data_IF_671106179157
#
_entry.id   IF_671106179157
#
_cell.length_a   1.000
_cell.length_b   1.000
_cell.length_c   1.000
_cell.angle_alpha   90.00
_cell.angle_beta   90.00
_cell.angle_gamma   90.00
#
_symmetry.space_group_name_H-M   'P 1'
#
loop_
_entity.id
_entity.type
_entity.pdbx_description
1 polymer ?
#
# COMPACT_ATOMS: atom_id res chain seq x y z
N UNK A 1 -29.80 -23.79 -41.76
CA UNK A 1 -29.31 -23.67 -40.20
C UNK A 1 -28.07 -22.94 -40.52
N UNK A 2 -27.77 -21.68 -39.91
CA UNK A 2 -26.94 -21.01 -40.57
C UNK A 2 -25.55 -21.95 -39.83
N UNK A 3 -24.40 -21.70 -40.17
CA UNK A 3 -23.57 -22.58 -39.55
C UNK A 3 -22.77 -21.36 -38.44
N UNK A 4 -22.37 -21.37 -37.50
CA UNK A 4 -21.76 -20.69 -36.65
C UNK A 4 -20.48 -20.40 -36.96
N UNK A 5 -20.32 -19.05 -36.96
CA UNK A 5 -18.75 -18.49 -37.35
C UNK A 5 -17.93 -19.10 -36.28
N UNK A 6 -17.06 -19.62 -37.08
CA UNK A 6 -15.37 -19.65 -35.79
C UNK A 6 -14.96 -18.40 -35.61
N UNK A 7 -15.07 -17.73 -34.37
CA UNK A 7 -14.90 -16.75 -34.18
C UNK A 7 -13.36 -17.19 -34.35
N UNK A 8 -11.95 -16.80 -34.87
CA UNK A 8 -11.01 -16.51 -35.55
C UNK A 8 -9.86 -16.30 -33.81
N UNK A 9 -9.47 -17.06 -32.95
CA UNK A 9 -8.71 -16.82 -32.04
C UNK A 9 -7.35 -15.79 -32.54
N UNK A 10 -7.13 -14.58 -31.96
CA UNK A 10 -6.15 -13.67 -32.16
C UNK A 10 -5.07 -14.66 -31.70
N UNK A 11 -3.47 -14.07 -32.21
CA UNK A 11 -2.53 -14.35 -31.56
C UNK A 11 -2.51 -14.16 -30.51
N UNK A 12 -2.05 -14.72 -29.33
CA UNK A 12 -1.67 -15.01 -27.65
C UNK A 12 -1.38 -13.80 -27.60
N UNK A 13 -1.38 -12.78 -26.49
CA UNK A 13 -0.51 -11.79 -25.90
C UNK A 13 0.55 -12.14 -25.87
N UNK A 14 1.75 -11.43 -25.44
CA UNK A 14 3.22 -12.34 -24.87
C UNK A 14 2.92 -12.28 -23.34
N UNK A 15 3.67 -13.19 -22.58
CA UNK A 15 3.71 -13.24 -21.23
C UNK A 15 3.92 -12.03 -20.76
N UNK A 16 3.60 -11.62 -19.52
CA UNK A 16 3.77 -10.46 -18.55
C UNK A 16 4.67 -10.99 -17.38
N UNK A 17 4.65 -12.07 -17.37
CA UNK A 17 5.86 -12.32 -16.01
C UNK A 17 6.70 -13.97 -16.85
N UNK A 18 8.20 -13.50 -15.97
CA UNK A 18 8.80 -14.92 -16.79
C UNK A 18 8.89 -15.87 -15.78
N UNK A 19 8.61 -15.32 -14.42
CA UNK A 19 8.69 -16.42 -13.13
C UNK A 19 8.17 -17.42 -13.57
N UNK A 20 8.82 -19.06 -13.24
CA UNK A 20 7.98 -19.99 -13.32
C UNK A 20 7.13 -20.20 -12.01
N UNK A 21 7.17 -19.89 -10.69
CA UNK A 21 6.14 -20.28 -9.62
C UNK A 21 4.89 -18.74 -10.31
N UNK A 22 4.69 -18.50 -11.06
CA UNK A 22 3.87 -17.68 -11.57
C UNK A 22 2.98 -17.98 -12.95
N UNK A 23 3.74 -18.49 -13.41
CA UNK A 23 3.21 -19.64 -14.61
C UNK A 23 2.47 -21.31 -14.52
N UNK A 24 1.21 -21.00 -15.00
CA UNK A 24 0.39 -22.26 -15.02
C UNK A 24 0.42 -23.16 -16.72
N UNK A 25 0.54 -24.62 -15.94
CA UNK A 25 0.96 -24.85 -17.37
C UNK A 25 1.64 -23.74 -18.77
N UNK A 26 2.41 -23.41 -18.68
CA UNK A 26 3.10 -22.35 -19.37
C UNK A 26 2.15 -20.82 -19.58
N UNK A 27 1.41 -20.59 -19.30
CA UNK A 27 0.39 -19.58 -19.23
C UNK A 27 0.40 -18.60 -17.90
N UNK A 28 0.63 -17.25 -18.47
CA UNK A 28 0.25 -16.77 -16.79
C UNK A 28 -0.97 -15.27 -17.12
N UNK A 29 -1.78 -16.36 -17.75
CA UNK A 29 -3.45 -15.90 -17.48
C UNK A 29 -3.84 -15.70 -16.02
N UNK A 30 -3.67 -16.83 -14.67
CA UNK A 30 -3.71 -16.73 -13.46
C UNK A 30 -3.46 -15.60 -12.86
N UNK A 31 -1.95 -15.52 -13.11
CA UNK A 31 -1.30 -14.09 -12.77
C UNK A 31 -1.79 -13.18 -13.39
N UNK A 32 -2.30 -12.75 -14.21
CA UNK A 32 -3.16 -11.66 -14.62
C UNK A 32 -4.67 -11.58 -13.73
N UNK A 33 -5.17 -12.43 -13.71
CA UNK A 33 -6.48 -12.44 -13.31
C UNK A 33 -6.17 -12.33 -11.38
N UNK A 34 -5.19 -12.55 -11.21
CA UNK A 34 -4.77 -12.76 -9.83
C UNK A 34 -4.35 -10.48 -9.60
N UNK A 35 -3.64 -10.24 -10.60
CA UNK A 35 -3.86 -8.72 -10.49
C UNK A 35 -4.80 -8.08 -10.71
N UNK A 36 -6.06 -8.40 -11.86
CA UNK A 36 -7.04 -7.92 -11.68
C UNK A 36 -7.55 -7.50 -10.31
N UNK A 37 -8.11 -8.74 -9.84
CA UNK A 37 -9.03 -9.06 -8.54
C UNK A 37 -8.09 -7.98 -7.14
N UNK A 38 -7.07 -8.65 -7.28
CA UNK A 38 -5.99 -7.17 -6.43
C UNK A 38 -6.32 -5.63 -6.82
N UNK A 39 -6.32 -5.30 -7.95
CA UNK A 39 -6.51 -4.02 -8.19
C UNK A 39 -7.99 -3.94 -7.63
N UNK A 40 -8.98 -4.50 -8.43
CA UNK A 40 -10.26 -4.23 -7.51
C UNK A 40 -10.72 -4.08 -6.23
N UNK A 41 -9.80 -5.15 -5.53
CA UNK A 41 -10.25 -5.22 -3.96
C UNK A 41 -9.27 -4.10 -3.40
N UNK A 42 -8.03 -3.67 -4.25
CA UNK A 42 -7.09 -2.43 -3.30
C UNK A 42 -8.37 -1.14 -3.95
N UNK A 43 -8.77 -1.18 -4.61
CA UNK A 43 -9.70 -0.13 -4.59
C UNK A 43 -10.89 0.34 -3.69
N UNK A 44 -11.61 -0.98 -3.16
CA UNK A 44 -12.75 -1.18 -2.56
C UNK A 44 -11.96 -0.85 -0.86
N UNK A 45 -11.39 -1.42 -0.73
CA UNK A 45 -10.52 -1.19 0.42
C UNK A 45 -9.47 0.16 0.91
N UNK A 46 -9.16 1.08 -0.19
CA UNK A 46 -9.14 2.45 0.10
C UNK A 46 -10.23 2.95 -0.20
N UNK A 47 -11.36 2.94 -0.98
CA UNK A 47 -12.95 3.63 -0.72
C UNK A 47 -13.16 3.01 0.82
N UNK A 48 -13.26 2.33 2.11
CA UNK A 48 -13.58 1.62 2.68
C UNK A 48 -12.81 2.64 4.01
N UNK A 49 -11.40 2.87 3.70
CA UNK A 49 -10.44 3.41 4.24
C UNK A 49 -11.08 4.86 4.27
N UNK A 50 -10.86 5.16 3.46
CA UNK A 50 -10.99 6.66 2.95
C UNK A 50 -12.59 7.50 3.74
N UNK A 51 -13.85 6.62 3.54
CA UNK A 51 -15.44 6.45 4.09
C UNK A 51 -15.17 6.46 5.77
N UNK A 52 -14.23 5.46 6.71
CA UNK A 52 -13.66 5.19 7.67
C UNK A 52 -13.45 6.87 8.70
N UNK A 53 -12.37 6.83 7.39
CA UNK A 53 -11.71 8.44 8.00
C UNK A 53 -12.34 9.65 8.10
N UNK A 54 -12.90 9.62 7.13
CA UNK A 54 -14.05 10.70 6.88
C UNK A 54 -14.84 10.69 8.25
N UNK A 55 -15.54 9.98 8.59
CA UNK A 55 -16.70 9.78 9.96
C UNK A 55 -16.21 10.50 11.41
N UNK A 56 -14.67 10.88 10.96
CA UNK A 56 -13.88 11.02 12.84
C UNK A 56 -13.12 12.29 11.87
N UNK A 57 -13.48 12.79 10.87
CA UNK A 57 -13.06 14.08 10.06
C UNK A 57 -11.54 14.17 9.66
N UNK A 58 -11.17 13.07 9.16
CA UNK A 58 -9.92 12.60 8.49
C UNK A 58 -9.57 12.16 6.83
N UNK A 59 -8.60 12.35 6.41
CA UNK A 59 -7.97 11.71 5.64
C UNK A 59 -7.74 10.38 5.55
N UNK A 60 -7.94 9.52 4.28
CA UNK A 60 -7.98 8.17 4.88
C UNK A 60 -6.55 7.71 5.29
N UNK A 61 -5.53 8.26 4.63
CA UNK A 61 -4.01 8.41 5.10
C UNK A 61 -3.92 9.09 6.45
N UNK A 62 -4.57 9.88 7.09
CA UNK A 62 -4.45 10.44 8.39
C UNK A 62 -5.02 9.62 9.45
N UNK A 63 -6.24 8.96 8.83
CA UNK A 63 -6.65 7.54 9.84
C UNK A 63 -5.61 6.23 10.05
N UNK A 64 -5.07 5.76 9.00
CA UNK A 64 -4.31 4.76 9.08
C UNK A 64 -3.17 5.13 9.97
N UNK A 65 -2.36 6.34 9.86
CA UNK A 65 -1.24 6.87 10.90
C UNK A 65 -1.84 6.80 11.97
N UNK A 66 -3.42 7.38 12.26
CA UNK A 66 -4.03 7.64 13.36
C UNK A 66 -4.03 5.97 13.97
N UNK A 67 -4.04 5.30 13.48
CA UNK A 67 -4.61 3.89 14.09
C UNK A 67 -3.43 3.16 13.85
N UNK A 68 -2.17 3.34 14.04
CA UNK A 68 -0.77 2.72 13.46
C UNK A 68 -0.45 3.19 14.72
N UNK A 69 -0.52 4.74 15.17
CA UNK A 69 -0.08 5.07 16.60
C UNK A 69 -0.66 4.61 17.02
N UNK A 70 -2.12 4.42 17.44
CA UNK A 70 -2.98 4.11 18.49
C UNK A 70 -2.59 2.48 18.63
N UNK A 71 -1.93 1.02 17.73
CA UNK A 71 -1.96 0.36 18.13
C UNK A 71 -0.13 0.32 18.38
N UNK A 72 0.98 0.37 18.00
CA UNK A 72 1.94 0.66 17.91
C UNK A 72 2.46 1.15 19.29
N UNK A 73 1.63 2.23 19.83
CA UNK A 73 2.46 2.70 21.27
C UNK A 73 2.33 1.70 21.97
N UNK A 74 1.19 0.79 22.00
CA UNK A 74 0.72 -0.07 22.84
C UNK A 74 2.21 -1.12 23.19
N UNK A 75 2.84 -1.35 21.69
CA UNK A 75 3.78 -2.43 21.79
C UNK A 75 5.24 -1.92 21.91
N UNK A 76 5.78 -0.62 21.53
CA UNK A 76 6.75 -0.15 21.04
C UNK A 76 6.94 1.32 21.86
N UNK A 77 7.73 1.16 23.11
CA UNK A 77 7.47 2.40 24.36
C UNK A 77 8.19 3.83 23.55
N UNK A 78 8.93 3.42 22.52
CA UNK A 78 9.78 5.00 22.23
C UNK A 78 9.04 4.93 20.50
N UNK A 79 7.85 4.93 20.17
CA UNK A 79 7.15 4.84 19.02
C UNK A 79 7.67 6.44 18.21
N UNK A 80 8.44 6.22 16.97
CA UNK A 80 9.23 7.74 16.57
C UNK A 80 8.47 7.61 15.24
N UNK A 81 9.06 8.24 14.10
CA UNK A 81 8.12 8.88 13.10
C UNK A 81 9.12 8.06 11.95
N UNK A 82 10.20 7.62 11.79
CA UNK A 82 10.92 6.52 11.33
C UNK A 82 10.49 5.11 11.26
N UNK A 83 10.10 5.00 12.93
CA UNK A 83 9.50 3.35 12.82
C UNK A 83 7.90 3.52 12.77
N UNK A 84 7.56 4.21 11.93
CA UNK A 84 6.19 4.51 11.68
C UNK A 84 5.82 4.78 10.02
N UNK A 85 7.49 5.19 9.67
CA UNK A 85 7.11 5.03 8.06
C UNK A 85 7.72 4.01 7.73
N UNK A 86 8.63 3.18 8.57
CA UNK A 86 8.86 1.84 7.87
C UNK A 86 7.86 0.99 7.82
N UNK A 87 7.10 0.97 8.93
CA UNK A 87 5.72 -0.09 9.18
C UNK A 87 4.64 0.67 8.45
N UNK A 88 4.49 1.91 7.51
CA UNK A 88 3.50 1.77 6.97
C UNK A 88 4.33 2.02 5.38
N UNK A 89 5.30 1.67 5.25
CA UNK A 89 6.07 1.57 3.71
C UNK A 89 5.57 3.14 2.79
N UNK A 90 6.06 4.02 3.73
CA UNK A 90 6.02 5.59 3.70
C UNK A 90 7.23 6.40 4.06
N UNK A 91 7.41 7.54 2.67
CA UNK A 91 8.48 8.04 3.20
C UNK A 91 8.40 8.96 4.76
N UNK A 92 9.73 9.08 5.38
CA UNK A 92 9.74 9.79 6.49
C UNK A 92 8.95 11.22 6.63
N UNK A 93 9.58 11.55 5.06
CA UNK A 93 9.08 13.25 4.92
C UNK A 93 7.79 13.21 5.14
N UNK A 94 6.53 12.53 4.47
CA UNK A 94 5.32 12.20 4.28
C UNK A 94 4.41 12.48 5.58
N UNK A 95 5.67 11.23 6.33
CA UNK A 95 4.77 10.70 7.44
C UNK A 95 4.93 12.13 8.66
N UNK A 96 5.99 12.75 8.36
CA UNK A 96 6.21 13.75 9.19
C UNK A 96 5.29 15.17 9.06
N UNK A 97 4.64 15.29 8.25
CA UNK A 97 3.81 15.94 7.67
C UNK A 97 2.65 15.75 8.29
N UNK A 98 1.80 14.54 7.32
CA UNK A 98 0.48 13.97 8.44
C UNK A 98 0.22 13.79 9.60
N UNK A 99 1.52 13.69 10.23
CA UNK A 99 1.26 13.66 12.07
C UNK A 99 1.63 15.04 12.43
N UNK A 100 2.40 15.94 11.62
CA UNK A 100 2.07 17.58 12.27
C UNK A 100 0.81 17.88 12.02
N UNK A 101 -0.15 17.55 11.40
CA UNK A 101 -1.77 17.69 10.33
C UNK A 101 -2.49 17.30 11.74
N UNK A 102 -2.02 15.94 12.37
CA UNK A 102 -2.81 15.51 13.54
C UNK A 102 -2.52 15.78 14.62
N UNK A 103 -1.20 16.34 15.11
CA UNK A 103 -0.74 17.18 15.79
C UNK A 103 -1.75 18.40 16.50
N UNK A 104 -1.39 19.22 15.28
CA UNK A 104 -2.39 20.71 15.09
C UNK A 104 -3.96 20.26 15.39
N UNK A 105 -4.36 18.92 15.11
CA UNK A 105 -6.03 18.80 15.02
C UNK A 105 -6.04 18.17 16.05
N UNK A 106 -4.87 18.12 17.40
CA UNK A 106 -5.71 17.59 18.76
C UNK A 106 -5.15 15.74 18.74
N UNK A 107 -5.35 15.26 17.42
CA UNK A 107 -5.53 13.52 18.08
C UNK A 107 -3.92 12.90 18.18
N UNK A 108 -2.56 13.85 18.09
CA UNK A 108 -1.90 13.16 18.76
C UNK A 108 -0.86 14.07 19.48
N UNK A 109 0.34 13.51 19.76
CA UNK A 109 1.13 14.35 21.18
C UNK A 109 2.50 14.01 20.55
N UNK A 110 3.36 14.74 20.62
CA UNK A 110 5.45 14.52 20.23
C UNK A 110 5.66 14.91 21.82
N UNK A 111 6.25 13.89 22.19
CA UNK A 111 6.88 13.89 23.59
C UNK A 111 8.26 13.91 22.84
N UNK A 112 9.40 14.69 23.64
CA UNK A 112 10.63 14.64 23.43
C UNK A 112 10.74 13.31 23.76
N UNK A 113 12.03 11.92 23.41
CA UNK A 113 12.40 10.72 24.40
C UNK A 113 13.14 11.25 25.66
N UNK A 114 12.50 10.97 26.88
CA UNK A 114 13.48 11.58 28.19
C UNK A 114 14.80 11.06 27.67
N UNK A 115 15.31 9.73 27.41
CA UNK A 115 16.38 9.08 27.42
C UNK A 115 17.71 9.75 25.92
N UNK A 116 16.97 9.97 25.20
CA UNK A 116 17.64 10.92 23.92
C UNK A 116 16.83 11.66 23.03
N UNK A 117 17.25 13.04 23.96
CA UNK A 117 16.65 14.37 23.19
C UNK A 117 16.62 14.67 21.78
N UNK A 118 17.04 13.78 21.46
CA UNK A 118 17.30 14.04 19.93
C UNK A 118 15.94 13.43 19.01
N UNK A 119 15.33 12.16 20.11
CA UNK A 119 13.80 11.60 19.68
C UNK A 119 12.39 12.06 20.25
N UNK A 120 11.69 11.58 19.19
CA UNK A 120 10.46 12.20 19.48
C UNK A 120 9.61 10.95 19.71
N UNK A 121 8.56 10.86 20.47
CA UNK A 121 7.41 9.84 20.57
C UNK A 121 6.30 9.85 20.68
N UNK A 122 5.70 9.53 19.90
CA UNK A 122 3.79 9.45 18.88
C UNK A 122 3.39 8.77 19.93
N UNK A 123 2.28 9.59 20.63
CA UNK A 123 1.19 9.01 21.50
C UNK A 123 -0.02 9.38 21.07
N UNK A 124 -1.49 8.94 20.85
CA UNK A 124 -2.52 9.43 20.51
C UNK A 124 -3.28 10.41 21.88
N UNK A 125 -4.08 10.85 21.83
CA UNK A 125 -4.72 11.56 22.93
C UNK A 125 -6.10 10.41 23.10
N UNK A 126 -6.32 11.62 24.29
CA UNK A 126 -7.55 10.75 24.58
C UNK A 126 -9.12 11.17 23.43
N UNK A 127 -9.31 12.02 23.18
CA UNK A 127 -9.95 12.56 21.97
C UNK A 127 -9.94 11.55 20.94
N UNK A 128 -8.24 11.53 20.16
CA UNK A 128 -8.24 9.91 19.29
C UNK A 128 -9.02 8.72 19.78
N UNK A 129 -8.46 8.51 20.94
CA UNK A 129 -9.09 6.73 21.64
C UNK A 129 -10.44 7.10 21.40
N UNK A 130 -10.81 8.16 21.90
CA UNK A 130 -12.61 8.09 22.04
C UNK A 130 -13.21 7.94 20.63
N UNK A 131 -12.69 8.85 19.77
CA UNK A 131 -13.06 8.96 18.09
C UNK A 131 -12.71 7.25 17.69
N UNK A 132 -11.84 6.88 18.06
CA UNK A 132 -11.42 5.39 17.27
C UNK A 132 -12.33 4.37 17.73
N UNK A 133 -12.69 4.90 19.25
CA UNK A 133 -13.61 3.85 19.84
C UNK A 133 -14.70 3.45 19.38
N UNK A 134 -15.56 5.07 19.02
CA UNK A 134 -16.87 5.48 18.86
C UNK A 134 -16.92 4.84 16.97
N UNK A 135 -16.13 4.94 16.61
CA UNK A 135 -15.92 4.31 14.66
C UNK A 135 -16.31 2.85 14.71
N UNK A 136 -15.85 1.85 15.84
CA UNK A 136 -15.65 0.63 16.00
C UNK A 136 -17.42 0.11 15.49
N UNK A 137 -18.56 1.38 16.09
CA UNK A 137 -19.82 0.96 15.53
C UNK A 137 -19.89 0.65 13.53
N UNK A 138 -18.90 0.99 13.67
CA UNK A 138 -18.94 1.22 11.76
C UNK A 138 -17.96 0.37 11.13
N UNK A 139 -16.90 0.36 11.61
CA UNK A 139 -15.53 0.12 11.43
C UNK A 139 -15.88 -1.45 11.21
N UNK A 140 -16.50 -2.02 12.30
CA UNK A 140 -17.10 -3.41 12.29
C UNK A 140 -17.51 -4.07 11.23
N UNK A 141 -18.73 -3.85 11.10
CA UNK A 141 -19.96 -4.42 10.21
C UNK A 141 -19.26 -4.51 8.80
N UNK A 142 -18.34 -3.32 8.60
CA UNK A 142 -17.67 -3.51 7.64
C UNK A 142 -16.62 -3.80 6.93
N UNK A 143 -16.13 -3.75 8.17
CA UNK A 143 -15.41 -4.88 8.01
C UNK A 143 -15.66 -6.16 7.22
N UNK A 144 -16.42 -7.10 8.65
CA UNK A 144 -16.76 -8.24 8.20
C UNK A 144 -17.87 -8.39 6.86
N UNK A 145 -18.28 -7.48 6.19
CA UNK A 145 -18.71 -7.63 4.54
C UNK A 145 -17.54 -7.64 3.66
N UNK A 146 -16.72 -6.52 3.91
CA UNK A 146 -15.48 -6.28 2.87
C UNK A 146 -14.48 -8.01 3.08
N UNK A 147 -14.41 -8.48 4.26
CA UNK A 147 -13.68 -9.82 4.46
C UNK A 147 -14.26 -10.74 4.48
N UNK A 148 -15.95 -10.97 4.28
CA UNK A 148 -16.73 -11.97 4.75
C UNK A 148 -16.58 -13.37 3.79
N UNK A 149 -16.18 -13.26 2.43
CA UNK A 149 -16.30 -14.67 1.72
C UNK A 149 -14.47 -15.30 2.49
N UNK A 150 -13.85 -14.79 3.34
CA UNK A 150 -12.74 -15.60 3.78
C UNK A 150 -12.92 -16.50 5.05
N UNK A 151 -12.59 -17.36 4.57
CA UNK A 151 -12.12 -18.86 5.87
C UNK A 151 -10.89 -17.85 6.60
N UNK A 152 -11.11 -18.86 8.04
CA UNK A 152 -9.98 -18.17 8.59
C UNK A 152 -8.20 -19.00 8.05
N UNK A 153 -8.29 -20.07 7.20
CA UNK A 153 -7.45 -20.67 6.81
C UNK A 153 -6.94 -19.53 5.67
N UNK A 154 -8.00 -19.16 4.47
CA UNK A 154 -7.75 -18.14 3.32
C UNK A 154 -7.00 -16.73 4.11
N UNK A 155 -7.56 -16.12 5.39
CA UNK A 155 -7.34 -14.83 6.08
C UNK A 155 -6.01 -15.10 6.24
N UNK A 156 -5.37 -16.30 6.68
CA UNK A 156 -3.82 -16.75 7.31
C UNK A 156 -2.98 -16.61 6.50
N UNK A 157 -3.31 -17.62 4.92
CA UNK A 157 -2.87 -17.16 3.98
C UNK A 157 -2.69 -15.89 3.26
N UNK A 158 -3.40 -15.17 3.50
CA UNK A 158 -3.90 -14.19 2.22
C UNK A 158 -2.47 -13.16 3.28
N UNK A 159 -2.87 -13.11 4.79
CA UNK A 159 -1.77 -12.53 5.66
C UNK A 159 -0.14 -12.84 5.22
N UNK A 160 -0.23 -14.10 4.90
CA UNK A 160 1.06 -14.15 5.06
C UNK A 160 1.45 -13.79 4.00
N UNK A 161 0.95 -14.09 2.38
CA UNK A 161 1.61 -13.91 1.27
C UNK A 161 1.39 -12.05 1.32
N UNK A 162 0.62 -11.34 1.63
CA UNK A 162 0.39 -9.85 1.51
C UNK A 162 1.69 -9.32 2.14
N UNK A 163 1.87 -10.06 3.53
CA UNK A 163 3.44 -9.45 4.04
C UNK A 163 4.45 -9.65 3.40
N UNK A 164 4.60 -10.67 2.49
CA UNK A 164 5.87 -10.90 1.90
C UNK A 164 5.86 -10.02 0.51
N UNK A 165 4.94 -9.70 -0.15
CA UNK A 165 4.61 -8.53 -0.98
C UNK A 165 4.55 -6.82 -0.60
N UNK A 166 4.56 -7.00 0.92
CA UNK A 166 4.59 -5.39 1.23
C UNK A 166 5.79 -4.87 1.32
N UNK A 167 5.90 -3.79 0.39
CA UNK A 167 7.03 -2.79 0.60
C UNK A 167 7.89 -3.35 -0.83
N UNK A 168 7.50 -4.35 -2.00
CA UNK A 168 7.94 -4.52 -3.21
C UNK A 168 7.95 -3.30 -3.67
N UNK A 169 6.50 -2.71 -4.16
CA UNK A 169 6.27 -1.82 -4.61
C UNK A 169 6.95 -0.70 -5.21
N UNK A 170 8.02 -0.23 -3.73
CA UNK A 170 8.90 1.07 -4.07
C UNK A 170 10.59 0.40 -5.28
N UNK A 171 10.83 -1.01 -4.95
CA UNK A 171 11.90 -1.17 -5.70
C UNK A 171 11.15 -1.51 -7.15
N UNK A 172 10.17 -1.59 -7.23
CA UNK A 172 9.61 -2.09 -8.76
C UNK A 172 9.51 -0.71 -10.03
N UNK A 173 8.68 0.32 -8.65
CA UNK A 173 8.70 1.66 -9.59
C UNK A 173 10.15 2.06 -9.71
N UNK A 174 10.85 1.96 -8.98
CA UNK A 174 12.05 2.40 -9.39
C UNK A 174 12.96 1.92 -10.43
N UNK A 175 12.42 0.61 -10.54
CA UNK A 175 13.17 -0.29 -11.69
C UNK A 175 12.34 -0.03 -13.51
N UNK A 176 10.49 0.45 -13.53
CA UNK A 176 10.71 1.17 -14.30
C UNK A 176 10.98 1.99 -14.56
N UNK A 177 11.18 2.97 -13.71
CA UNK A 177 11.79 4.76 -14.07
C UNK A 177 12.81 4.28 -14.75
N UNK A 178 14.05 3.49 -14.30
CA UNK A 178 15.48 2.83 -15.12
C UNK A 178 15.42 2.17 -16.18
N UNK A 179 14.09 1.43 -16.56
CA UNK A 179 13.82 0.64 -17.98
C UNK A 179 13.41 1.79 -18.84
N UNK A 180 12.92 3.18 -18.28
CA UNK A 180 11.79 3.65 -18.92
C UNK A 180 11.93 5.27 -18.84
N UNK A 181 13.07 6.11 -18.37
CA UNK A 181 13.54 6.83 -18.09
C UNK A 181 12.41 8.49 -18.12
N UNK A 182 12.18 8.35 -19.21
CA UNK A 182 11.34 9.39 -20.07
C UNK A 182 9.93 9.04 -19.71
N UNK A 183 9.83 7.76 -19.26
CA UNK A 183 8.32 7.51 -18.37
C UNK A 183 7.25 7.16 -19.65
N UNK A 184 8.06 6.93 -20.89
CA UNK A 184 7.33 6.20 -22.41
C UNK A 184 8.35 5.16 -22.33
N UNK A 185 7.65 4.00 -23.68
CA UNK A 185 8.24 2.76 -24.06
C UNK A 185 9.11 3.72 -25.09
N UNK A 186 8.82 4.91 -25.88
CA UNK A 186 10.46 5.44 -26.60
C UNK A 186 11.37 5.46 -25.60
N UNK A 187 11.33 5.55 -25.04
CA UNK A 187 12.75 6.10 -24.15
C UNK A 187 13.36 4.70 -23.67
N UNK A 188 12.99 3.33 -23.59
CA UNK A 188 13.73 2.30 -23.17
C UNK A 188 15.03 2.15 -23.42
N UNK A 189 15.74 1.81 -21.98
CA UNK A 189 16.60 1.14 -22.00
C UNK A 189 17.23 0.38 -22.87
N UNK A 190 18.25 0.61 -23.87
CA UNK A 190 19.08 0.07 -24.76
C UNK A 190 19.40 -1.70 -23.80
N UNK A 191 19.47 -2.63 -24.24
CA UNK A 191 19.64 -4.10 -23.81
C UNK A 191 19.00 -4.11 -22.36
N UNK A 192 17.88 -4.72 -22.40
CA UNK A 192 16.94 -4.97 -20.78
C UNK A 192 18.15 -6.21 -20.38
N UNK A 193 18.04 -6.27 -19.20
CA UNK A 193 19.16 -6.86 -18.80
C UNK A 193 17.95 -8.38 -18.63
N UNK A 194 18.84 -9.52 -19.19
CA UNK A 194 18.16 -10.90 -18.87
C UNK A 194 17.77 -11.18 -16.98
N UNK A 195 18.41 -10.26 -16.33
CA UNK A 195 18.13 -10.30 -15.02
C UNK A 195 18.57 -9.16 -14.17
N UNK A 196 17.40 -8.81 -13.44
CA UNK A 196 17.54 -7.30 -12.36
C UNK A 196 18.78 -7.05 -12.07
N UNK A 197 19.23 -5.37 -11.88
CA UNK A 197 20.31 -5.88 -10.94
C UNK A 197 20.00 -5.69 -10.07
N UNK A 198 21.35 -6.55 -9.27
CA UNK A 198 21.06 -6.45 -7.46
C UNK A 198 21.00 -5.26 -6.65
N UNK A 199 21.68 -4.42 -7.00
CA UNK A 199 21.55 -3.03 -6.74
C UNK A 199 20.53 -1.69 -8.08
N UNK A 200 19.74 -1.43 -7.57
CA UNK A 200 19.09 -0.36 -8.12
C UNK A 200 19.74 0.62 -7.55
N UNK A 201 19.98 2.31 -8.53
CA UNK A 201 20.11 3.07 -8.14
C UNK A 201 19.29 3.76 -6.94
N UNK A 202 20.10 4.28 -6.07
CA UNK A 202 19.08 4.51 -4.85
C UNK A 202 18.81 6.19 -4.92
N UNK A 203 19.32 6.61 -6.24
CA UNK A 203 18.55 8.14 -6.01
C UNK A 203 18.29 8.09 -7.75
N UNK A 204 17.13 8.02 -8.07
CA UNK A 204 16.70 7.96 -8.86
C UNK A 204 15.30 8.97 -8.85
N UNK A 205 15.14 9.98 -9.90
CA UNK A 205 14.82 11.39 -9.68
C UNK A 205 13.64 11.96 -8.54
N UNK A 206 13.46 12.40 -7.40
CA UNK A 206 12.65 12.91 -6.83
C UNK A 206 11.59 13.08 -7.08
N UNK A 207 11.15 13.70 -8.05
CA UNK A 207 10.11 14.53 -9.10
C UNK A 207 8.51 13.53 -8.92
N UNK A 208 8.54 12.20 -8.76
CA UNK A 208 7.28 11.49 -9.05
C UNK A 208 7.03 10.31 -7.94
N UNK A 209 7.66 10.94 -6.52
CA UNK A 209 6.68 10.66 -5.56
C UNK A 209 5.64 11.45 -5.39
N UNK A 210 4.82 11.68 -6.41
CA UNK A 210 4.01 12.50 -6.24
C UNK A 210 2.45 11.66 -6.24
N UNK A 211 1.55 11.77 -5.07
CA UNK A 211 0.66 11.21 -5.46
C UNK A 211 0.31 9.63 -5.72
N UNK A 212 0.03 8.97 -4.39
CA UNK A 212 -1.17 8.08 -4.42
C UNK A 212 -2.15 8.76 -3.73
N UNK A 213 -2.26 10.06 -3.80
CA UNK A 213 -3.28 10.68 -4.12
C UNK A 213 -4.02 10.87 -5.04
N UNK A 214 -3.95 11.00 -6.09
CA UNK A 214 -4.23 11.23 -7.19
C UNK A 214 -4.75 9.91 -8.28
N UNK A 215 -4.56 8.68 -7.75
CA UNK A 215 -5.61 7.55 -7.17
C UNK A 215 -7.05 7.59 -6.57
N UNK A 216 -7.09 8.81 -6.03
CA UNK A 216 -8.39 8.92 -5.68
C UNK A 216 -9.41 10.18 -6.12
N UNK A 217 -9.14 9.94 -7.14
CA UNK A 217 -10.24 11.45 -7.71
C UNK A 217 -11.79 10.24 -8.92
#
# INVERSE_FOLDING_TARGET
MPAASACKRGKPLPLTTSRESLLVNGSDREFRELVHDMLAFAAAIQDVRNRLGQLIGLSGTQYTILNSIARLSQVTRDLGVNQLAEHLHLSGAFVTIEVNKLVAAGLVTKKTNPDDRRRVVLAITREAEKRLTDLVQVQRPANDVLFGPLSAEDFLALRGVIAKLAGTGERTVRLIEYLAPGGTLEDLAAGLPDTLPEDLPQDLSPDLIGDLSDLVE
#
